data_IF_477086728792
#
_entry.id   IF_477086728792
#
_cell.length_a   1.000
_cell.length_b   1.000
_cell.length_c   1.000
_cell.angle_alpha   90.00
_cell.angle_beta   90.00
_cell.angle_gamma   90.00
#
_symmetry.space_group_name_H-M   'P 1'
#
loop_
_entity.id
_entity.type
_entity.pdbx_description
1 polymer ?
#
# COMPACT_ATOMS: atom_id res chain seq x y z
N UNK A 1 6.53 -6.62 -15.09
CA UNK A 1 5.35 -7.77 -14.55
C UNK A 1 4.38 -7.12 -14.73
N UNK A 2 3.23 -7.43 -15.61
CA UNK A 2 1.71 -7.21 -15.74
C UNK A 2 1.22 -8.10 -14.62
N UNK A 3 0.65 -7.55 -13.67
CA UNK A 3 -0.30 -8.43 -12.99
C UNK A 3 -1.55 -7.85 -11.98
N UNK A 4 -2.45 -8.87 -11.60
CA UNK A 4 -3.71 -7.98 -10.84
C UNK A 4 -3.58 -8.20 -9.89
N UNK A 5 -4.06 -7.09 -8.64
CA UNK A 5 -4.59 -7.31 -6.98
C UNK A 5 -5.57 -8.57 -7.12
N UNK A 6 -5.80 -9.05 -5.65
CA UNK A 6 -6.74 -9.82 -5.52
C UNK A 6 -8.01 -9.65 -5.45
N UNK A 7 -7.89 -8.47 -5.40
CA UNK A 7 -9.76 -7.73 -5.21
C UNK A 7 -9.99 -6.38 -5.22
N UNK A 8 -11.41 -5.99 -6.15
CA UNK A 8 -11.67 -4.70 -6.50
C UNK A 8 -12.22 -4.37 -5.57
N UNK A 9 -12.62 -4.48 -3.82
CA UNK A 9 -12.79 -4.27 -2.78
C UNK A 9 -11.90 -3.05 -2.27
N UNK A 10 -11.52 -2.75 -3.12
CA UNK A 10 -10.54 -1.59 -2.81
C UNK A 10 -9.75 -0.14 -3.88
N UNK A 11 -9.62 0.45 -3.32
CA UNK A 11 -8.69 1.20 -4.40
C UNK A 11 -7.45 1.36 -3.83
N UNK A 12 -6.38 1.38 -4.54
CA UNK A 12 -5.28 1.94 -4.15
C UNK A 12 -4.95 3.35 -4.86
N UNK A 13 -4.24 4.20 -3.46
CA UNK A 13 -3.10 5.11 -3.95
C UNK A 13 -2.15 5.27 -4.26
N UNK A 14 -1.37 5.79 -5.01
CA UNK A 14 0.18 5.87 -5.56
C UNK A 14 0.43 7.60 -5.40
N UNK A 15 1.13 7.58 -4.31
CA UNK A 15 1.54 8.86 -3.78
C UNK A 15 3.17 8.95 -4.53
N UNK A 16 3.82 9.52 -5.47
CA UNK A 16 5.15 9.61 -5.75
C UNK A 16 5.99 10.93 -4.58
N UNK A 17 6.66 9.97 -4.08
CA UNK A 17 7.39 10.78 -3.11
C UNK A 17 9.16 12.10 -3.75
N UNK A 18 10.06 10.56 -4.13
CA UNK A 18 11.02 10.97 -4.78
C UNK A 18 10.93 9.86 -6.28
N UNK A 19 11.97 10.40 -7.04
CA UNK A 19 12.47 9.99 -8.40
C UNK A 19 11.31 9.59 -9.42
N UNK A 20 10.71 10.09 -9.96
CA UNK A 20 10.08 10.24 -10.91
C UNK A 20 10.27 10.34 -12.00
N UNK A 21 11.31 10.42 -12.49
CA UNK A 21 12.22 10.59 -13.93
C UNK A 21 11.86 9.50 -14.51
N UNK A 22 11.59 9.19 -15.70
CA UNK A 22 10.96 8.10 -16.21
C UNK A 22 10.55 6.51 -15.70
N UNK A 23 9.10 7.14 -14.43
CA UNK A 23 8.67 6.24 -13.89
C UNK A 23 7.00 6.56 -14.92
N UNK A 24 6.76 5.24 -15.03
CA UNK A 24 5.74 5.19 -15.67
C UNK A 24 4.53 4.28 -15.43
N UNK A 25 2.96 4.46 -15.50
CA UNK A 25 1.94 2.85 -14.71
C UNK A 25 1.16 2.58 -15.86
N UNK A 26 0.56 1.54 -16.33
CA UNK A 26 -0.20 1.05 -17.48
C UNK A 26 -1.37 0.48 -15.99
N UNK A 27 -2.71 0.93 -16.33
CA UNK A 27 -3.96 0.71 -15.72
C UNK A 27 -5.01 0.07 -16.86
N UNK A 28 -5.25 -1.44 -16.90
CA UNK A 28 -6.03 -1.40 -18.34
C UNK A 28 -5.49 -0.70 -19.60
N UNK A 29 -6.12 -0.25 -20.64
CA UNK A 29 -5.53 0.63 -21.54
C UNK A 29 -4.77 1.64 -20.97
N UNK A 30 -4.59 2.64 -20.01
CA UNK A 30 -4.05 3.83 -19.85
C UNK A 30 -3.24 3.49 -19.63
N UNK A 31 -2.31 4.13 -19.97
CA UNK A 31 -0.91 4.66 -19.67
C UNK A 31 -0.38 6.31 -19.07
N UNK A 32 -0.25 6.11 -17.89
CA UNK A 32 0.32 7.41 -17.40
C UNK A 32 1.81 7.60 -16.52
N UNK A 33 2.13 8.79 -16.99
CA UNK A 33 3.41 9.02 -16.08
C UNK A 33 3.47 9.50 -14.43
N UNK A 34 4.31 9.32 -13.80
CA UNK A 34 3.77 9.11 -12.70
C UNK A 34 5.22 10.92 -12.08
N UNK A 35 4.33 11.45 -11.56
CA UNK A 35 4.27 13.06 -11.35
C UNK A 35 4.67 12.80 -9.60
N UNK A 36 6.07 13.46 -9.30
CA UNK A 36 6.27 14.02 -7.95
C UNK A 36 5.42 14.56 -7.22
N UNK A 37 4.61 14.19 -6.05
CA UNK A 37 4.01 14.91 -5.19
C UNK A 37 2.34 14.89 -5.88
N UNK A 38 2.45 14.44 -6.49
CA UNK A 38 1.11 14.02 -7.37
C UNK A 38 0.22 12.29 -7.05
N UNK A 39 -0.67 12.15 -6.81
CA UNK A 39 -1.57 10.96 -6.40
C UNK A 39 -2.33 10.83 -7.40
N UNK A 40 -1.67 9.60 -8.22
CA UNK A 40 -2.68 8.62 -8.99
C UNK A 40 -3.59 7.62 -7.94
N UNK A 41 -5.14 7.63 -8.33
CA UNK A 41 -6.05 6.59 -7.92
C UNK A 41 -6.18 5.61 -9.13
N UNK A 42 -6.14 4.43 -8.61
CA UNK A 42 -6.73 3.20 -9.92
C UNK A 42 -7.07 2.37 -8.71
N UNK A 43 -7.99 1.82 -9.56
CA UNK A 43 -8.54 -0.30 -9.06
C UNK A 43 -7.13 -0.76 -9.27
N UNK A 44 -6.52 -1.51 -8.47
CA UNK A 44 -5.51 -2.30 -8.47
C UNK A 44 -6.29 -4.07 -9.13
N UNK A 45 -7.04 -4.12 -8.83
CA UNK A 45 -8.03 -5.43 -9.66
C UNK A 45 -7.52 -5.74 -10.87
N UNK A 46 -7.98 -4.25 -11.91
CA UNK A 46 -7.08 -4.31 -13.24
C UNK A 46 -5.84 -4.96 -13.92
N UNK A 47 -5.97 -4.97 -14.81
CA UNK A 47 -4.24 -5.68 -15.06
C UNK A 47 -3.70 -4.32 -15.22
N UNK A 48 -2.39 -4.05 -14.11
CA UNK A 48 -1.80 -2.78 -14.32
C UNK A 48 -0.21 -3.33 -14.15
N UNK A 49 0.86 -2.82 -14.85
CA UNK A 49 1.73 -2.36 -14.55
C UNK A 49 3.19 -1.42 -14.44
N UNK A 50 3.85 -1.47 -13.96
CA UNK A 50 4.98 -0.16 -13.39
C UNK A 50 5.67 -0.45 -13.76
N UNK A 51 6.93 0.46 -14.91
CA UNK A 51 8.48 0.89 -15.34
C UNK A 51 8.88 1.78 -14.85
N UNK A 52 10.13 1.58 -14.59
CA UNK A 52 10.62 2.90 -14.00
C UNK A 52 12.25 2.76 -14.77
N UNK A 53 12.53 3.29 -15.47
CA UNK A 53 13.89 3.50 -16.11
C UNK A 53 15.00 4.99 -16.04
N UNK A 54 14.93 5.36 -14.87
CA UNK A 54 15.45 6.41 -14.11
C UNK A 54 16.87 5.77 -13.45
N UNK A 55 17.74 7.07 -13.15
CA UNK A 55 18.67 6.48 -12.59
C UNK A 55 18.87 6.81 -10.88
N UNK A 56 17.94 7.45 -10.08
CA UNK A 56 17.68 7.12 -8.95
C UNK A 56 16.94 6.26 -7.79
N UNK A 57 16.83 6.60 -6.55
CA UNK A 57 15.88 5.71 -5.60
C UNK A 57 14.66 6.05 -5.37
N UNK A 58 13.54 5.58 -6.54
CA UNK A 58 12.36 6.13 -6.14
C UNK A 58 11.73 5.33 -5.08
N UNK A 59 10.38 6.06 -4.75
CA UNK A 59 10.31 6.22 -3.31
C UNK A 59 8.74 6.69 -3.72
N UNK A 60 7.73 5.83 -3.34
CA UNK A 60 5.92 5.89 -3.52
C UNK A 60 5.61 6.06 -2.23
N UNK A 61 4.47 6.41 -1.87
CA UNK A 61 3.50 5.99 -0.68
C UNK A 61 2.40 5.10 -1.64
N UNK A 62 2.19 4.21 -0.87
CA UNK A 62 0.60 3.36 -1.17
C UNK A 62 0.00 2.99 0.12
N UNK A 63 -1.42 3.95 -0.29
CA UNK A 63 -2.84 3.96 0.82
C UNK A 63 -3.38 2.86 -0.32
N UNK A 64 -4.44 1.97 0.30
CA UNK A 64 -5.29 1.61 -0.08
C UNK A 64 -6.44 2.19 1.05
N UNK A 65 -8.10 1.99 0.12
CA UNK A 65 -9.23 2.51 0.96
C UNK A 65 -10.06 1.49 0.08
N UNK A 66 -11.39 1.45 1.22
CA UNK A 66 -12.43 0.63 0.99
C UNK A 66 -13.35 0.98 -0.61
N UNK A 67 -13.43 0.51 -1.62
CA UNK A 67 -14.21 0.86 -2.76
C UNK A 67 -15.30 1.75 -2.32
N UNK A 68 -15.74 3.08 -2.56
CA UNK A 68 -16.73 4.01 -2.48
C UNK A 68 -18.05 2.75 -2.68
N UNK A 69 -18.51 1.79 -2.95
CA UNK A 69 -19.68 1.42 -3.36
C UNK A 69 -19.64 0.19 -2.16
N UNK A 70 -18.75 -0.01 -1.84
CA UNK A 70 -18.97 -1.23 -0.28
C UNK A 70 -19.91 -0.29 0.38
N UNK A 71 -21.12 -1.20 0.93
CA UNK A 71 -22.14 -0.60 1.90
C UNK A 71 -20.98 -0.75 3.47
N UNK A 72 -21.42 -0.24 4.23
CA UNK A 72 -20.62 -0.10 5.89
C UNK A 72 -21.19 -1.58 6.36
N UNK A 73 -21.90 -2.56 6.13
CA UNK A 73 -21.99 -3.99 6.89
C UNK A 73 -20.87 -4.37 5.71
N UNK A 74 -20.76 -4.65 4.75
CA UNK A 74 -19.32 -5.28 3.69
C UNK A 74 -18.09 -4.48 4.53
N UNK A 75 -18.02 -3.36 4.43
CA UNK A 75 -16.98 -2.81 4.91
C UNK A 75 -16.23 -3.44 6.39
N UNK A 76 -17.56 -3.51 6.89
CA UNK A 76 -17.49 -4.09 8.30
C UNK A 76 -16.92 -5.53 8.68
N UNK A 77 -17.80 -6.08 7.74
CA UNK A 77 -17.42 -7.20 7.38
C UNK A 77 -16.13 -7.80 6.61
N UNK A 78 -15.42 -7.36 5.95
CA UNK A 78 -14.18 -7.54 5.16
C UNK A 78 -12.90 -6.91 6.36
N UNK A 79 -13.23 -5.75 7.06
CA UNK A 79 -12.59 -5.37 8.40
C UNK A 79 -12.05 -6.61 9.37
N UNK A 80 -13.25 -6.84 9.93
CA UNK A 80 -13.03 -8.04 10.25
C UNK A 80 -12.13 -9.37 10.08
N UNK A 81 -12.41 -9.80 8.54
CA UNK A 81 -11.50 -10.79 8.33
C UNK A 81 -10.23 -10.35 7.65
N UNK A 82 -9.68 -9.30 7.92
CA UNK A 82 -8.37 -8.66 7.42
C UNK A 82 -7.85 -8.44 8.63
N UNK A 83 -8.46 -7.91 9.75
CA UNK A 83 -8.38 -8.61 11.15
C UNK A 83 -7.65 -9.75 11.16
N UNK A 84 -8.68 -10.71 11.29
CA UNK A 84 -8.67 -12.05 11.06
C UNK A 84 -7.66 -13.01 11.10
N UNK A 85 -6.77 -12.15 9.82
CA UNK A 85 -6.28 -12.69 8.88
C UNK A 85 -4.61 -12.36 9.52
N UNK A 86 -4.66 -11.11 9.78
CA UNK A 86 -3.39 -10.12 10.39
C UNK A 86 -3.27 -10.74 11.63
N UNK A 87 -4.24 -11.17 12.54
CA UNK A 87 -3.93 -12.04 14.38
C UNK A 87 -3.22 -13.40 13.47
N UNK A 88 -3.66 -13.67 12.43
CA UNK A 88 -2.99 -15.28 12.22
C UNK A 88 -2.18 -14.97 11.73
N UNK A 89 -1.78 -14.38 10.80
CA UNK A 89 -0.14 -14.05 10.12
C UNK A 89 0.96 -13.80 11.31
N UNK A 90 0.18 -13.01 12.38
CA UNK A 90 1.14 -12.59 13.22
C UNK A 90 1.64 -13.86 14.32
N UNK A 91 0.72 -14.99 14.65
CA UNK A 91 0.72 -15.97 15.64
C UNK A 91 1.84 -16.66 14.55
N UNK A 92 1.79 -17.11 13.14
CA UNK A 92 2.61 -18.11 12.37
C UNK A 92 4.13 -17.06 12.17
N UNK A 93 4.16 -16.01 12.27
CA UNK A 93 5.36 -15.37 12.25
C UNK A 93 6.07 -15.39 13.27
N UNK A 94 5.81 -15.42 14.81
CA UNK A 94 6.29 -15.76 15.97
C UNK A 94 6.75 -17.14 15.71
N UNK A 95 6.03 -18.18 15.46
CA UNK A 95 6.62 -19.62 15.29
C UNK A 95 7.92 -19.57 14.45
N UNK A 96 8.16 -18.36 13.15
CA UNK A 96 9.23 -19.18 12.32
C UNK A 96 10.56 -18.49 13.29
N UNK A 97 11.32 -19.30 13.20
CA UNK A 97 12.45 -19.08 13.75
C UNK A 97 13.52 -17.61 13.15
N UNK A 98 13.01 -16.69 12.40
CA UNK A 98 13.49 -15.73 11.74
C UNK A 98 12.31 -14.49 12.36
N UNK A 99 13.43 -13.68 12.59
CA UNK A 99 13.03 -12.14 12.99
C UNK A 99 12.87 -11.11 11.97
N UNK A 100 13.33 -11.29 10.37
CA UNK A 100 12.83 -10.27 9.69
C UNK A 100 11.60 -10.41 9.18
N UNK A 101 10.54 -10.07 9.60
CA UNK A 101 8.97 -10.03 9.30
C UNK A 101 8.46 -8.99 9.89
N UNK A 102 7.32 -8.23 9.02
CA UNK A 102 6.50 -7.16 9.46
C UNK A 102 6.21 -7.11 10.67
N UNK A 103 5.76 -8.03 11.57
CA UNK A 103 5.54 -7.43 13.05
C UNK A 103 6.63 -7.61 13.95
N UNK A 104 7.98 -8.13 13.33
CA UNK A 104 9.57 -7.61 14.60
C UNK A 104 9.26 -6.19 14.51
N UNK A 105 9.35 -5.39 13.34
CA UNK A 105 9.24 -4.02 12.43
C UNK A 105 8.71 -3.35 13.13
N UNK A 106 7.61 -3.71 13.36
CA UNK A 106 6.54 -3.20 14.26
C UNK A 106 7.21 -2.76 15.52
N UNK A 107 7.32 -4.21 16.05
CA UNK A 107 8.06 -4.02 17.42
C UNK A 107 8.88 -2.81 17.95
N UNK A 108 9.87 -3.59 16.84
CA UNK A 108 11.02 -2.69 16.84
C UNK A 108 11.04 -1.34 16.68
N UNK A 109 10.43 -0.71 15.91
CA UNK A 109 9.97 0.76 15.61
C UNK A 109 8.53 1.34 16.80
N UNK A 110 7.71 0.89 17.46
CA UNK A 110 7.26 1.28 18.76
C UNK A 110 7.42 2.70 19.59
N UNK A 111 9.41 2.16 19.89
CA UNK A 111 9.78 3.12 20.49
C UNK A 111 10.66 4.51 19.94
N UNK A 112 10.44 4.53 18.45
CA UNK A 112 10.84 5.66 18.13
C UNK A 112 10.16 6.74 17.26
N UNK A 113 7.92 6.31 17.53
CA UNK A 113 7.27 7.64 17.74
C UNK A 113 7.39 7.67 18.88
N UNK A 114 7.43 8.86 19.53
CA UNK A 114 7.68 9.80 20.84
C UNK A 114 6.43 9.87 21.78
N UNK A 115 5.70 10.58 20.68
CA UNK A 115 3.87 11.12 20.58
C UNK A 115 3.62 10.94 19.41
N UNK A 116 1.83 10.85 19.15
CA UNK A 116 1.40 10.65 17.88
C UNK A 116 1.08 11.79 17.19
N UNK A 117 1.18 13.15 17.97
CA UNK A 117 0.85 14.04 17.81
C UNK A 117 2.00 15.35 17.75
N UNK A 118 3.03 14.76 17.56
CA UNK A 118 4.61 15.95 17.34
C UNK A 118 4.49 15.59 15.61
N UNK A 119 3.79 14.99 14.97
CA UNK A 119 4.24 14.65 13.48
C UNK A 119 3.34 15.53 12.44
N UNK A 120 2.51 16.48 13.22
CA UNK A 120 1.21 17.15 11.81
C UNK A 120 1.56 18.81 12.20
N UNK A 121 1.62 19.18 10.99
CA UNK A 121 2.23 20.65 10.88
C UNK A 121 1.24 21.43 11.23
N UNK A 122 0.83 22.23 12.69
CA UNK A 122 -0.42 23.22 12.30
C UNK A 122 -0.67 24.44 11.67
#
# INVERSE_FOLDING_TARGET
MPHNGPTGKKLRVHLPLLGTEGARMRVGDETKHLVQDECIIFDDSFNHEAWYDGTQTRINLILDFWHPELTDDEVKFFSMLLKSKLKGDRILSERVQNEDHLYSIIEKTKGILKSNDDWWVN
#
